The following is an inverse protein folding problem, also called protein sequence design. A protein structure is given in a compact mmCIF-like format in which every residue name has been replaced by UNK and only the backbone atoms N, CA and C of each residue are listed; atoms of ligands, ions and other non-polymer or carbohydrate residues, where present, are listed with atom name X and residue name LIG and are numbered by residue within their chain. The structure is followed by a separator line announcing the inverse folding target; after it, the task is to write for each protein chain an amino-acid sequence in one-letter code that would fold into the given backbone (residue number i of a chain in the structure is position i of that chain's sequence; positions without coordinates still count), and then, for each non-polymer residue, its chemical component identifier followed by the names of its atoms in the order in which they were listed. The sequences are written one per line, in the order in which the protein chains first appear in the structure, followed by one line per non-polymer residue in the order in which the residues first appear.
data_IF_022670404855
#
_entry.id   IF_022670404855
#
_cell.length_a   1.000
_cell.length_b   1.000
_cell.length_c   1.000
_cell.angle_alpha   90.00
_cell.angle_beta   90.00
_cell.angle_gamma   90.00
#
_symmetry.space_group_name_H-M   'P 1'
#
loop_
_entity.id
_entity.type
_entity.pdbx_description
1 polymer ?
#
# COMPACT_ATOMS: atom_id res chain seq x y z
N UNK A 1 -21.29 2.11 -16.07
CA UNK A 1 -20.20 2.25 -14.38
C UNK A 1 -19.28 1.53 -14.74
N UNK A 2 -18.22 1.85 -15.48
CA UNK A 2 -16.87 0.55 -15.19
C UNK A 2 -16.29 1.10 -13.54
N UNK A 3 -16.56 0.43 -12.96
CA UNK A 3 -15.34 0.70 -11.67
C UNK A 3 -14.36 0.93 -12.36
N UNK A 4 -13.60 1.74 -12.17
CA UNK A 4 -12.04 2.31 -12.59
C UNK A 4 -11.13 1.95 -11.21
N UNK A 5 -11.80 1.13 -9.73
CA UNK A 5 -11.36 1.19 -8.81
C UNK A 5 -12.11 0.28 -7.85
N UNK A 6 -11.54 -0.46 -7.64
CA UNK A 6 -12.19 -1.83 -7.09
C UNK A 6 -12.03 -1.98 -5.51
N UNK A 7 -10.93 -2.26 -5.11
CA UNK A 7 -10.12 -1.99 -3.68
C UNK A 7 -8.79 -1.31 -3.49
N UNK A 8 -8.20 -1.31 -2.48
CA UNK A 8 -6.65 -0.81 -2.68
C UNK A 8 -6.10 -1.88 -0.95
N UNK A 9 -5.21 -2.48 -1.24
CA UNK A 9 -4.55 -3.18 -0.49
C UNK A 9 -2.94 -2.45 0.12
N UNK A 10 -2.97 -2.73 1.38
CA UNK A 10 -2.29 -1.93 1.66
C UNK A 10 -1.10 -2.62 2.73
N UNK A 11 0.18 -2.97 2.57
CA UNK A 11 1.21 -3.65 3.64
C UNK A 11 2.45 -3.29 3.90
N UNK A 12 3.16 -2.86 5.15
CA UNK A 12 4.36 -2.45 5.41
C UNK A 12 4.65 -3.28 6.61
N UNK A 13 5.76 -3.01 7.53
CA UNK A 13 6.55 -3.54 8.54
C UNK A 13 6.49 -2.39 9.71
N UNK A 14 6.80 -2.38 10.95
CA UNK A 14 6.72 -1.64 11.90
C UNK A 14 6.05 0.10 11.54
N UNK A 15 6.87 1.08 11.36
CA UNK A 15 6.28 1.90 10.99
C UNK A 15 5.56 2.28 9.81
N UNK A 16 6.27 1.74 8.91
CA UNK A 16 5.48 1.15 7.19
C UNK A 16 4.11 0.87 7.70
N UNK A 17 3.79 -0.29 8.65
CA UNK A 17 2.69 -0.81 8.86
C UNK A 17 2.11 0.16 9.19
N UNK A 18 2.30 0.79 10.24
CA UNK A 18 1.39 2.40 11.44
C UNK A 18 1.11 3.29 10.14
N UNK A 19 1.85 3.73 9.07
CA UNK A 19 1.35 4.12 7.73
C UNK A 19 0.13 3.37 6.55
N UNK A 20 0.07 2.34 6.27
CA UNK A 20 -0.56 1.73 5.50
C UNK A 20 -2.09 1.57 6.17
N UNK A 21 -2.05 1.44 7.89
CA UNK A 21 -3.32 1.39 8.43
C UNK A 21 -3.70 2.93 8.75
N UNK A 22 -3.21 3.91 8.68
CA UNK A 22 -3.75 5.28 8.68
C UNK A 22 -3.84 5.18 7.21
N UNK A 23 -3.38 5.00 5.85
CA UNK A 23 -3.88 4.94 4.92
C UNK A 23 -5.42 4.30 4.89
N UNK A 24 -5.20 2.98 4.97
CA UNK A 24 -6.71 2.42 5.29
C UNK A 24 -7.68 3.10 5.92
N UNK A 25 -7.40 3.40 7.00
CA UNK A 25 -8.31 3.79 7.61
C UNK A 25 -8.91 5.31 7.59
N UNK A 26 -8.08 6.24 6.98
CA UNK A 26 -8.41 7.67 5.68
C UNK A 26 -9.68 7.28 4.91
N UNK A 27 -9.11 6.38 3.79
CA UNK A 27 -10.16 5.62 2.70
C UNK A 27 -11.20 4.93 3.40
N UNK A 28 -11.62 4.38 4.50
CA UNK A 28 -12.44 3.71 5.13
C UNK A 28 -13.87 4.55 5.77
N UNK A 29 -13.02 5.68 6.34
CA UNK A 29 -13.74 6.74 7.35
C UNK A 29 -13.68 7.71 6.57
N UNK A 30 -12.74 8.64 6.82
CA UNK A 30 -12.57 10.07 5.53
C UNK A 30 -11.54 10.52 5.64
N UNK A 31 -10.85 11.11 4.86
CA UNK A 31 -9.70 11.89 5.26
C UNK A 31 -9.93 13.33 5.97
N UNK A 32 -9.70 14.46 5.24
CA UNK A 32 -10.57 15.56 5.71
C UNK A 32 -12.42 16.11 6.05
N UNK A 33 -12.89 15.54 4.50
CA UNK A 33 -14.38 16.30 4.65
C UNK A 33 -14.88 14.75 4.96
N UNK A 34 -15.82 14.66 4.82
CA UNK A 34 -17.22 14.34 4.34
C UNK A 34 -17.01 13.35 3.19
N UNK A 35 -17.37 12.16 2.51
CA UNK A 35 -17.15 11.80 1.56
C UNK A 35 -17.70 9.90 1.55
N UNK A 36 -18.44 9.53 0.86
CA UNK A 36 -18.56 8.17 0.91
C UNK A 36 -17.57 7.19 1.24
N UNK A 37 -17.57 6.24 2.04
CA UNK A 37 -16.44 5.11 2.22
C UNK A 37 -15.53 4.59 0.82
N UNK A 38 -14.21 4.55 1.01
CA UNK A 38 -13.48 3.99 -0.18
C UNK A 38 -12.67 2.53 -0.18
N UNK A 39 -13.21 1.46 -0.53
CA UNK A 39 -12.95 0.12 -0.02
C UNK A 39 -10.97 0.32 0.23
N UNK A 40 -10.93 -0.65 1.17
CA UNK A 40 -9.22 -0.16 1.51
C UNK A 40 -9.16 -1.25 3.00
N UNK A 41 -7.74 -2.15 2.57
CA UNK A 41 -7.17 -2.77 3.24
C UNK A 41 -5.80 -3.25 3.98
N UNK A 42 -5.86 -3.00 5.04
CA UNK A 42 -4.50 -2.67 5.81
C UNK A 42 -4.07 -4.70 5.95
N UNK A 43 -3.57 -4.78 5.05
CA UNK A 43 -2.89 -6.46 5.36
C UNK A 43 -2.35 -6.71 6.74
N UNK A 44 -1.63 -5.99 7.46
CA UNK A 44 -0.99 -6.02 8.76
C UNK A 44 -2.21 -6.29 9.72
N UNK A 45 -3.16 -6.03 9.73
CA UNK A 45 -4.21 -6.08 11.00
C UNK A 45 -4.58 -7.02 12.09
N UNK A 46 -5.06 -8.39 10.93
CA UNK A 46 -5.82 -9.75 11.43
C UNK A 46 -4.48 -9.84 11.99
N UNK A 47 -4.33 -9.92 13.24
CA UNK A 47 -3.24 -10.76 14.26
C UNK A 47 -3.74 -12.39 13.64
N UNK A 48 -4.33 -12.98 14.10
CA UNK A 48 -4.50 -14.07 13.30
C UNK A 48 -3.81 -14.52 12.20
N UNK A 49 -4.32 -14.24 10.96
CA UNK A 49 -3.78 -14.53 10.09
C UNK A 49 -2.44 -14.19 10.24
N UNK A 50 -1.56 -13.41 10.36
CA UNK A 50 -0.27 -13.56 10.38
C UNK A 50 0.49 -14.32 11.31
N UNK A 51 0.03 -14.54 12.18
CA UNK A 51 0.29 -15.77 13.10
C UNK A 51 0.34 -16.82 12.48
N UNK A 52 -1.32 -17.43 11.74
CA UNK A 52 -1.24 -18.80 11.32
C UNK A 52 -0.08 -18.72 10.08
N UNK A 53 0.18 -18.27 9.20
CA UNK A 53 0.88 -18.16 8.17
C UNK A 53 2.41 -18.09 8.24
N UNK A 54 2.83 -17.15 10.31
CA UNK A 54 4.01 -17.41 10.38
C UNK A 54 4.36 -18.57 11.40
N UNK A 55 3.87 -19.39 11.74
CA UNK A 55 3.54 -20.55 12.18
C UNK A 55 3.99 -21.44 11.73
N UNK A 56 3.03 -21.56 9.94
CA UNK A 56 4.08 -22.46 9.17
C UNK A 56 5.32 -22.00 8.45
N UNK A 57 6.26 -21.32 9.30
CA UNK A 57 7.84 -20.95 8.62
C UNK A 57 7.47 -19.68 7.42
N UNK A 58 6.34 -19.86 7.20
CA UNK A 58 6.31 -18.55 6.42
C UNK A 58 6.01 -17.20 6.28
N UNK A 59 7.14 -17.15 7.22
CA UNK A 59 7.29 -15.54 7.22
C UNK A 59 7.44 -14.25 5.97
N UNK A 60 7.98 -14.43 4.66
CA UNK A 60 7.49 -14.14 3.96
C UNK A 60 6.58 -13.98 3.05
N UNK A 61 5.49 -15.07 3.51
CA UNK A 61 4.38 -14.93 3.05
C UNK A 61 3.58 -14.27 3.50
N UNK A 62 3.68 -13.67 4.54
CA UNK A 62 2.27 -13.25 5.49
C UNK A 62 1.21 -11.98 4.70
N UNK A 63 2.10 -11.12 3.92
CA UNK A 63 1.35 -10.67 2.98
C UNK A 63 0.97 -10.50 1.42
N UNK A 64 1.71 -11.87 0.70
CA UNK A 64 1.77 -12.28 -0.48
C UNK A 64 0.22 -12.84 -0.34
N UNK A 65 0.14 -14.50 0.62
CA UNK A 65 -0.79 -14.93 0.81
C UNK A 65 -2.19 -14.48 0.30
N UNK A 66 -2.15 -13.08 1.14
CA UNK A 66 -3.31 -12.07 1.71
C UNK A 66 -3.81 -11.33 -0.06
N UNK A 67 -2.86 -11.04 -0.17
CA UNK A 67 -2.78 -10.70 -1.87
C UNK A 67 -3.28 -11.50 -2.66
N UNK A 68 -3.03 -12.64 -2.57
CA UNK A 68 -3.65 -14.36 -3.91
C UNK A 68 -4.96 -14.15 -3.63
N UNK A 69 -5.25 -14.24 -2.08
CA UNK A 69 -6.63 -14.23 -1.69
C UNK A 69 -7.70 -13.28 -2.03
N UNK A 70 -7.14 -12.29 -1.77
CA UNK A 70 -8.15 -11.02 -1.50
C UNK A 70 -8.03 -9.88 -3.24
N UNK A 71 -6.39 -9.97 -3.63
CA UNK A 71 -6.95 -9.13 -4.83
C UNK A 71 -7.20 -9.68 -6.29
N UNK A 72 -7.57 -8.69 -7.27
CA UNK A 72 -8.08 -9.01 -8.29
C UNK A 72 -7.51 -7.85 -8.95
N UNK A 73 -7.87 -8.03 -10.30
CA UNK A 73 -7.44 -7.99 -11.48
C UNK A 73 -8.25 -5.91 -11.28
N UNK A 74 -7.28 -4.96 -11.70
CA UNK A 74 -7.31 -3.51 -11.47
C UNK A 74 -7.75 -3.20 -10.02
N UNK A 75 -7.48 -3.99 -8.73
CA UNK A 75 -7.15 -3.35 -7.74
C UNK A 75 -5.78 -2.84 -7.35
N UNK A 76 -5.61 -2.09 -6.45
CA UNK A 76 -3.88 -1.46 -6.05
C UNK A 76 -3.72 -2.04 -5.23
N UNK A 77 -2.20 -2.30 -5.06
CA UNK A 77 -1.26 -2.87 -3.93
C UNK A 77 -0.70 -1.27 -3.71
N UNK A 78 -1.06 -0.72 -2.30
CA UNK A 78 0.22 0.16 -1.44
C UNK A 78 1.32 -0.34 -1.09
N UNK A 79 2.27 -0.53 -1.18
CA UNK A 79 3.67 -1.27 -0.94
C UNK A 79 4.42 -0.28 0.07
N UNK A 80 4.75 -0.44 1.21
CA UNK A 80 5.38 0.48 1.89
C UNK A 80 6.92 -0.35 2.86
N UNK A 81 8.13 0.39 1.78
CA UNK A 81 9.21 0.14 2.36
C UNK A 81 9.87 0.64 2.72
N UNK A 82 11.01 0.83 3.85
CA UNK A 82 11.86 2.05 3.18
C UNK A 82 13.41 1.85 2.43
N UNK A 83 13.57 0.71 2.59
CA UNK A 83 14.69 0.28 1.50
C UNK A 83 14.20 -0.53 0.59
N UNK A 84 13.16 -1.11 0.13
CA UNK A 84 12.50 -1.95 -0.97
C UNK A 84 13.16 -2.86 -0.54
N UNK A 85 13.40 -3.65 0.15
CA UNK A 85 13.88 -4.69 0.31
C UNK A 85 13.22 -5.94 1.06
N UNK A 86 12.31 -5.59 2.18
CA UNK A 86 11.88 -6.70 2.90
C UNK A 86 11.66 -7.93 2.06
N UNK A 87 11.18 -8.81 2.34
CA UNK A 87 11.00 -9.93 1.80
C UNK A 87 10.02 -10.43 1.60
N UNK A 88 9.11 -9.55 2.74
CA UNK A 88 7.61 -10.20 2.90
C UNK A 88 6.82 -9.46 1.99
N UNK A 89 7.18 -8.23 1.47
CA UNK A 89 6.91 -6.67 1.03
C UNK A 89 7.21 -7.22 -0.85
N UNK A 90 8.31 -7.59 -1.04
CA UNK A 90 8.61 -8.15 -2.12
C UNK A 90 7.60 -8.93 -2.96
N UNK A 91 7.42 -10.06 -2.12
CA UNK A 91 6.63 -11.01 -2.12
C UNK A 91 5.24 -10.98 -2.41
N UNK A 92 4.66 -10.00 -1.55
CA UNK A 92 3.38 -8.84 -1.80
C UNK A 92 3.44 -8.41 -3.29
N UNK A 93 4.56 -7.37 -3.91
CA UNK A 93 3.99 -7.39 -4.89
C UNK A 93 4.45 -8.42 -6.03
N UNK A 94 5.34 -9.01 -5.72
CA UNK A 94 5.26 -10.14 -6.90
C UNK A 94 4.20 -10.91 -7.23
N UNK A 95 3.06 -11.22 -5.78
CA UNK A 95 1.70 -11.67 -5.82
C UNK A 95 0.63 -10.82 -6.40
N UNK A 96 0.78 -9.39 -6.30
CA UNK A 96 0.13 -8.61 -7.16
C UNK A 96 0.14 -8.25 -8.29
N UNK A 97 1.65 -8.84 -9.33
CA UNK A 97 1.61 -8.61 -10.18
C UNK A 97 1.18 -9.96 -10.84
N UNK A 98 0.80 -10.96 -10.29
CA UNK A 98 0.51 -12.13 -10.86
C UNK A 98 -1.58 -12.12 -10.65
N UNK A 99 -1.81 -10.93 -10.04
CA UNK A 99 -3.14 -10.65 -10.06
C UNK A 99 -3.82 -9.54 -10.55
N UNK A 100 -2.76 -9.19 -11.90
CA UNK A 100 -2.86 -8.12 -12.98
C UNK A 100 -3.38 -6.62 -12.07
N UNK A 101 -2.78 -6.57 -10.52
CA UNK A 101 -3.21 -5.31 -9.82
C UNK A 101 -1.99 -3.90 -10.26
N UNK A 102 -2.47 -3.04 -10.00
CA UNK A 102 -1.71 -2.08 -10.11
C UNK A 102 -0.68 -1.49 -8.69
N UNK A 103 0.63 -1.53 -8.93
CA UNK A 103 1.45 -1.32 -7.67
C UNK A 103 1.55 0.10 -7.58
N UNK A 104 1.88 0.72 -5.90
CA UNK A 104 2.22 2.17 -5.77
C UNK A 104 3.03 1.72 -4.72
N UNK A 105 4.11 2.00 -4.97
CA UNK A 105 5.51 1.82 -4.11
C UNK A 105 6.28 2.73 -3.19
N UNK A 106 5.94 2.85 -1.83
CA UNK A 106 6.94 3.93 -1.13
C UNK A 106 8.16 3.40 -0.59
N UNK A 107 8.98 3.84 -0.83
CA UNK A 107 10.31 3.74 -1.04
C UNK A 107 11.34 4.42 -0.30
N UNK A 108 12.77 4.34 -0.48
CA UNK A 108 13.92 5.35 -0.37
C UNK A 108 15.13 4.40 -1.12
N UNK A 109 16.30 5.16 -0.16
CA UNK A 109 17.48 4.71 -0.84
C UNK A 109 17.49 4.41 -1.99
N UNK A 110 17.82 3.58 -2.29
CA UNK A 110 17.96 2.93 -3.81
C UNK A 110 16.42 2.63 -4.61
N UNK A 111 15.56 2.44 -3.56
CA UNK A 111 14.16 1.80 -4.45
C UNK A 111 14.64 -0.12 -3.97
N UNK A 112 15.85 -0.38 -3.52
CA UNK A 112 15.73 -1.70 -3.25
C UNK A 112 15.25 -2.74 -4.17
N UNK A 113 14.74 -3.99 -4.39
CA UNK A 113 14.20 -4.93 -5.18
C UNK A 113 12.71 -4.76 -5.59
N UNK A 114 12.03 -3.59 -4.81
CA UNK A 114 10.95 -2.72 -5.86
C UNK A 114 10.92 -2.80 -6.77
N UNK A 115 11.95 -1.56 -6.51
CA UNK A 115 11.94 -1.08 -7.65
C UNK A 115 12.32 -1.70 -9.03
N UNK A 116 12.93 -3.09 -8.86
CA UNK A 116 13.24 -3.76 -10.04
C UNK A 116 11.85 -4.53 -10.64
N UNK A 117 10.96 -4.87 -9.58
CA UNK A 117 9.77 -5.28 -9.87
C UNK A 117 8.67 -4.56 -10.83
N UNK A 118 8.59 -3.04 -10.15
CA UNK A 118 7.30 -2.11 -11.12
C UNK A 118 7.53 -2.22 -12.86
N UNK A 119 6.32 -2.66 -13.13
CA UNK A 119 6.22 -1.86 -14.65
C UNK A 119 5.67 -0.78 -15.30
N UNK A 120 5.11 -0.52 -16.38
CA UNK A 120 5.16 0.97 -16.65
C UNK A 120 3.96 1.53 -16.35
N UNK A 121 3.26 0.60 -15.92
CA UNK A 121 1.85 1.33 -14.97
C UNK A 121 1.99 1.24 -13.58
N UNK A 122 2.87 1.07 -12.87
CA UNK A 122 3.27 0.88 -11.58
C UNK A 122 3.90 2.45 -11.24
N UNK A 123 3.74 2.59 -10.14
CA UNK A 123 4.02 4.55 -9.45
C UNK A 123 5.32 3.75 -8.51
N UNK A 124 6.49 4.37 -8.35
CA UNK A 124 7.49 4.39 -7.18
C UNK A 124 7.69 5.40 -6.72
N UNK A 125 7.29 6.28 -5.90
CA UNK A 125 7.51 7.62 -5.31
C UNK A 125 8.76 7.19 -3.92
N UNK A 126 10.01 7.46 -4.17
CA UNK A 126 10.81 7.11 -3.89
C UNK A 126 11.83 8.37 -2.97
N UNK A 127 11.82 8.31 -1.82
CA UNK A 127 12.53 9.13 -0.99
C UNK A 127 14.05 9.41 -1.02
N UNK A 128 14.57 10.12 -1.35
CA UNK A 128 15.61 10.42 -1.63
C UNK A 128 17.14 10.60 -0.73
N UNK A 129 17.03 9.51 0.77
CA UNK A 129 17.43 9.53 1.79
C UNK A 129 17.84 8.38 2.09
N UNK A 130 19.10 8.38 3.02
CA UNK A 130 19.63 7.14 3.32
C UNK A 130 19.31 6.74 5.43
N UNK A 131 18.08 7.35 5.78
CA UNK A 131 17.68 7.68 6.81
C UNK A 131 16.31 7.21 7.18
N UNK A 132 16.28 5.87 8.11
CA UNK A 132 15.16 5.78 7.80
C UNK A 132 14.45 6.51 8.33
N UNK A 133 14.10 7.01 9.49
CA UNK A 133 13.51 7.91 10.28
C UNK A 133 12.88 9.16 9.53
N UNK A 134 13.77 9.33 8.42
CA UNK A 134 13.37 10.62 7.39
C UNK A 134 12.52 10.18 6.40
N UNK A 135 12.98 8.99 5.77
CA UNK A 135 12.32 8.34 5.12
C UNK A 135 10.83 8.33 5.35
N UNK A 136 10.62 7.53 6.75
CA UNK A 136 9.28 7.47 7.38
C UNK A 136 8.85 8.57 7.54
N UNK A 137 8.96 9.61 8.28
CA UNK A 137 8.16 10.86 7.77
C UNK A 137 7.99 11.56 6.47
N UNK A 138 8.41 11.23 5.56
CA UNK A 138 7.73 11.67 4.33
C UNK A 138 6.79 10.62 3.42
N UNK A 139 7.11 9.33 4.31
CA UNK A 139 6.09 8.43 3.45
C UNK A 139 5.19 8.69 3.71
N UNK A 140 4.80 9.21 5.69
CA UNK A 140 3.88 9.47 6.10
C UNK A 140 3.21 10.77 5.20
N UNK A 141 3.56 11.80 5.20
CA UNK A 141 3.63 12.90 3.99
C UNK A 141 2.93 12.60 3.10
N UNK A 142 3.31 11.63 2.37
CA UNK A 142 3.28 10.84 0.87
C UNK A 142 1.90 10.86 1.27
N UNK A 143 1.53 10.06 1.82
CA UNK A 143 -0.46 8.92 2.33
C UNK A 143 -0.98 10.31 2.73
N UNK A 144 -0.50 11.25 2.94
CA UNK A 144 -1.58 12.28 3.40
C UNK A 144 -1.94 13.04 1.85
N UNK A 145 -0.81 12.97 1.06
CA UNK A 145 -1.04 13.82 -0.09
C UNK A 145 -1.85 12.73 -0.87
N UNK A 146 -1.68 11.36 -0.72
CA UNK A 146 -2.43 10.38 -2.01
C UNK A 146 -3.96 10.95 -1.46
N UNK A 147 -4.19 10.68 -0.09
CA UNK A 147 -5.50 10.80 0.60
C UNK A 147 -5.95 11.97 0.04
N UNK A 148 -5.73 13.51 -0.23
CA UNK A 148 -6.15 14.08 0.00
C UNK A 148 -6.27 14.77 -2.01
N UNK A 149 -5.46 14.07 -2.93
CA UNK A 149 -5.35 14.29 -3.96
C UNK A 149 -6.75 13.22 -4.41
N UNK A 150 -6.83 11.52 -4.17
CA UNK A 150 -7.63 10.86 -4.11
C UNK A 150 -9.46 11.93 -3.53
N UNK A 151 -9.22 12.11 -2.76
CA UNK A 151 -10.52 12.89 -2.52
C UNK A 151 -11.03 13.56 -3.06
N UNK A 152 -10.13 14.70 -3.87
CA UNK A 152 -10.50 15.93 -4.71
C UNK A 152 -10.63 14.98 -6.48
N UNK A 153 -9.68 14.18 -6.49
CA UNK A 153 -9.81 13.40 -7.76
C UNK A 153 -11.62 12.75 -7.67
N UNK A 154 -11.83 12.20 -6.92
CA UNK A 154 -12.92 11.50 -7.09
C UNK A 154 -14.31 12.32 -6.54
N UNK A 155 -14.31 13.11 -5.59
CA UNK A 155 -15.04 13.97 -4.77
C UNK A 155 -14.18 16.04 -5.16
N UNK A 156 -14.77 16.30 -6.04
CA UNK A 156 -14.01 17.39 -6.19
C UNK A 156 -15.25 18.43 -5.85
N UNK A 157 -14.80 19.44 -4.72
CA UNK A 157 -15.74 20.28 -4.30
C UNK A 157 -16.35 21.02 -5.36
N UNK A 158 -17.57 20.86 -5.37
CA UNK A 158 -18.37 22.19 -6.39
C UNK A 158 -18.61 23.66 -5.44
N UNK A 159 -17.86 24.23 -5.92
CA UNK A 159 -17.69 25.64 -5.88
C UNK A 159 -18.71 26.17 -6.01
N UNK A 160 -19.44 26.34 -5.02
CA UNK A 160 -20.43 27.30 -5.04
C UNK A 160 -20.82 29.02 -5.38
#
# INVERSE_FOLDING_TARGET
YTTLFRSILCCGNGTSAANAQHFAASMINRFETERPSLPAIALNTDNVVLTAIANDRLHDEVYAKQVRALGHAGDVLLAISTRGNSRDIVKAVEAAVTRDMTIVALTGYDGGELAGLLGPQDVEIRIPSHRSARIQEMHMLTVNCLCDLIDNTLFPHQDD
#
